data_IF_591728648109
#
_entry.id   IF_591728648109
#
_cell.length_a   1.000
_cell.length_b   1.000
_cell.length_c   1.000
_cell.angle_alpha   90.00
_cell.angle_beta   90.00
_cell.angle_gamma   90.00
#
_symmetry.space_group_name_H-M   'P 1'
#
loop_
_entity.id
_entity.type
_entity.pdbx_description
1 polymer ?
#
# COMPACT_ATOMS: atom_id res chain seq x y z
N UNK A 1 7.10 -34.38 -1.30
CA UNK A 1 7.18 -32.83 -1.43
C UNK A 1 8.68 -32.54 -1.50
N UNK A 2 8.91 -32.05 -2.52
CA UNK A 2 10.74 -31.86 -2.57
C UNK A 2 10.78 -30.38 -1.87
N UNK A 3 12.24 -30.02 -1.75
CA UNK A 3 12.42 -28.49 -0.94
C UNK A 3 11.95 -27.56 -2.37
N UNK A 4 12.21 -28.08 -3.12
CA UNK A 4 11.77 -26.94 -4.63
C UNK A 4 10.33 -26.94 -4.44
N UNK A 5 9.48 -28.04 -4.45
CA UNK A 5 7.77 -27.52 -4.74
C UNK A 5 7.82 -26.59 -3.47
N UNK A 6 8.02 -27.01 -2.27
CA UNK A 6 7.62 -26.33 -0.93
C UNK A 6 7.81 -24.86 -1.65
N UNK A 7 8.70 -24.24 -2.06
CA UNK A 7 9.55 -23.41 -2.60
C UNK A 7 8.37 -22.78 -3.46
N UNK A 8 8.30 -23.24 -4.05
CA UNK A 8 7.35 -22.69 -5.54
C UNK A 8 6.22 -22.66 -5.48
N UNK A 9 5.06 -23.15 -4.57
CA UNK A 9 3.88 -23.30 -3.83
C UNK A 9 4.31 -21.82 -2.54
N UNK A 10 5.06 -21.92 -1.95
CA UNK A 10 5.41 -20.89 -1.05
C UNK A 10 5.66 -19.23 -1.89
N UNK A 11 5.75 -19.18 -2.89
CA UNK A 11 5.56 -18.11 -4.24
C UNK A 11 4.72 -17.93 -4.71
N UNK A 12 3.67 -19.06 -5.32
CA UNK A 12 2.67 -18.81 -5.99
C UNK A 12 2.07 -18.19 -5.04
N UNK A 13 2.01 -18.93 -3.83
CA UNK A 13 1.02 -18.44 -2.35
C UNK A 13 0.89 -16.63 -2.52
N UNK A 14 2.71 -16.49 -1.90
CA UNK A 14 2.95 -15.09 -2.03
C UNK A 14 2.28 -14.18 -2.95
N UNK A 15 2.78 -14.55 -4.75
CA UNK A 15 2.29 -13.95 -5.90
C UNK A 15 0.84 -13.86 -5.70
N UNK A 16 -0.16 -14.82 -5.47
CA UNK A 16 -1.32 -15.13 -5.53
C UNK A 16 -1.94 -13.87 -4.31
N UNK A 17 -1.69 -14.03 -3.12
CA UNK A 17 -1.76 -13.01 -2.08
C UNK A 17 -1.35 -11.57 -2.46
N UNK A 18 -0.37 -11.55 -3.30
CA UNK A 18 0.12 -9.80 -3.49
C UNK A 18 -0.87 -9.50 -5.11
N UNK A 19 -1.67 -10.88 -5.84
CA UNK A 19 -2.45 -10.21 -6.43
C UNK A 19 -3.79 -9.97 -6.00
N UNK A 20 -4.04 -10.40 -4.70
CA UNK A 20 -5.58 -9.99 -3.78
C UNK A 20 -5.56 -8.05 -3.81
N UNK A 21 -4.43 -7.79 -4.23
CA UNK A 21 -4.50 -5.96 -3.55
C UNK A 21 -4.88 -5.31 -4.82
N UNK A 22 -6.31 -5.60 -5.30
CA UNK A 22 -7.22 -4.81 -6.01
C UNK A 22 -6.72 -3.64 -6.16
N UNK A 23 -5.88 -3.29 -6.78
CA UNK A 23 -5.53 -1.66 -7.59
C UNK A 23 -4.78 -1.93 -9.18
N UNK A 24 -5.21 -1.53 -9.64
CA UNK A 24 -4.86 -0.94 -11.20
C UNK A 24 -3.99 0.07 -11.12
N UNK A 25 -2.54 0.32 -11.78
CA UNK A 25 -1.36 1.38 -11.99
C UNK A 25 -2.07 2.10 -13.43
N UNK A 26 -2.39 3.32 -13.24
CA UNK A 26 -2.37 4.44 -14.44
C UNK A 26 -1.44 4.09 -15.14
N UNK A 27 -2.08 3.59 -16.41
CA UNK A 27 -1.61 3.18 -17.52
C UNK A 27 -0.05 4.03 -18.13
N UNK A 28 -0.07 5.51 -17.68
CA UNK A 28 1.07 6.13 -18.28
C UNK A 28 2.07 5.70 -17.43
N UNK A 29 1.73 5.01 -15.85
CA UNK A 29 3.20 4.70 -15.62
C UNK A 29 3.70 3.61 -15.56
N UNK A 30 3.00 2.60 -16.29
CA UNK A 30 3.65 1.28 -16.74
C UNK A 30 4.92 1.18 -17.23
N UNK A 31 5.63 0.85 -16.04
CA UNK A 31 7.31 0.24 -16.81
C UNK A 31 8.32 1.31 -16.46
N UNK A 32 7.79 2.17 -16.03
CA UNK A 32 8.14 3.20 -15.14
C UNK A 32 9.12 2.73 -13.84
N UNK A 33 10.26 3.65 -13.72
CA UNK A 33 10.98 3.88 -12.86
C UNK A 33 11.35 4.89 -11.64
N UNK A 34 11.41 5.30 -10.73
CA UNK A 34 12.16 6.35 -9.69
C UNK A 34 13.41 5.95 -9.30
N UNK A 35 14.33 6.83 -9.69
CA UNK A 35 15.92 7.17 -9.41
C UNK A 35 16.08 8.00 -8.19
N UNK A 36 16.45 7.57 -6.90
CA UNK A 36 17.24 8.01 -6.17
C UNK A 36 18.16 8.54 -6.24
N UNK A 37 18.86 9.89 -6.41
CA UNK A 37 20.37 10.32 -6.69
C UNK A 37 20.49 10.78 -5.73
N UNK A 38 22.04 10.09 -5.28
CA UNK A 38 22.37 10.91 -3.87
C UNK A 38 23.19 11.90 -4.25
N UNK A 39 23.66 12.63 -3.06
CA UNK A 39 23.94 14.25 -3.16
C UNK A 39 25.22 14.04 -3.47
N UNK A 40 25.87 12.96 -2.60
CA UNK A 40 27.17 12.27 -3.57
C UNK A 40 27.54 11.58 -4.60
N UNK A 41 28.55 12.14 -5.56
CA UNK A 41 28.49 11.31 -6.24
C UNK A 41 29.29 9.80 -6.78
N UNK A 42 29.65 9.55 -5.58
CA UNK A 42 30.23 8.24 -5.15
C UNK A 42 29.72 7.41 -4.73
N UNK A 43 28.12 7.23 -4.32
CA UNK A 43 27.38 6.51 -4.29
C UNK A 43 26.53 6.50 -5.46
N UNK A 44 26.06 5.04 -5.57
CA UNK A 44 24.96 4.74 -6.47
C UNK A 44 23.17 4.92 -6.41
N UNK A 45 22.72 5.11 -7.66
CA UNK A 45 21.73 5.42 -8.11
C UNK A 45 21.13 4.39 -7.06
N UNK A 46 20.13 4.58 -6.74
CA UNK A 46 18.85 4.06 -6.02
C UNK A 46 17.52 3.72 -7.20
N UNK A 47 17.35 2.45 -7.69
CA UNK A 47 16.56 2.60 -8.84
C UNK A 47 15.20 1.78 -8.04
N UNK A 48 14.03 2.43 -7.69
CA UNK A 48 12.57 1.80 -7.52
C UNK A 48 11.64 1.78 -8.70
N UNK A 49 11.49 0.26 -9.09
CA UNK A 49 10.64 0.06 -10.45
C UNK A 49 8.84 1.01 -9.51
N UNK A 50 8.07 1.41 -10.50
CA UNK A 50 6.61 1.89 -10.27
C UNK A 50 6.45 1.07 -9.40
N UNK A 51 6.48 -0.11 -10.31
CA UNK A 51 5.30 -1.17 -10.01
C UNK A 51 5.26 -2.04 -8.15
N UNK A 52 6.81 -1.75 -8.13
CA UNK A 52 7.25 -2.17 -6.27
C UNK A 52 6.68 -1.33 -5.50
N UNK A 53 7.08 0.14 -5.58
CA UNK A 53 6.32 1.56 -5.00
C UNK A 53 4.83 1.58 -4.96
N UNK A 54 4.16 1.35 -5.88
CA UNK A 54 2.84 1.07 -6.15
C UNK A 54 2.43 0.16 -5.65
N UNK A 55 2.42 -1.45 -5.53
CA UNK A 55 2.64 -2.35 -4.90
C UNK A 55 3.04 -1.67 -3.00
N UNK A 56 3.54 -1.36 -2.85
CA UNK A 56 3.67 -0.88 -1.06
C UNK A 56 2.00 0.46 -0.75
N UNK A 57 2.19 0.99 -1.84
CA UNK A 57 1.45 1.76 -1.64
C UNK A 57 -0.52 1.34 -1.60
N UNK A 58 -0.57 0.42 -2.08
CA UNK A 58 -1.74 -0.37 -2.27
C UNK A 58 -1.71 -1.60 -0.96
N UNK A 59 -0.73 -2.08 -0.30
CA UNK A 59 -0.51 -2.45 0.90
C UNK A 59 -1.00 -1.37 2.20
N UNK A 60 -0.05 -0.74 2.13
CA UNK A 60 -0.59 0.51 3.38
C UNK A 60 -1.90 0.40 3.24
N UNK A 61 -2.74 0.98 2.08
CA UNK A 61 -3.91 1.16 1.83
C UNK A 61 -4.69 -0.07 2.70
N UNK A 62 -4.53 -1.31 2.49
CA UNK A 62 -5.03 -2.51 2.76
C UNK A 62 -4.82 -2.36 4.25
N UNK A 63 -4.22 -2.41 4.81
CA UNK A 63 -3.49 -2.28 6.32
C UNK A 63 -4.30 -1.51 7.58
N UNK A 64 -4.53 -0.16 6.73
CA UNK A 64 -5.21 1.00 6.83
C UNK A 64 -6.75 0.82 6.94
N UNK A 65 -7.03 -0.14 5.80
CA UNK A 65 -8.49 -0.39 6.36
C UNK A 65 -9.15 -1.58 7.28
N UNK A 66 -7.69 -2.38 7.01
CA UNK A 66 -8.45 -3.62 8.19
C UNK A 66 -7.75 -3.17 9.41
N UNK A 67 -7.08 -2.09 9.77
CA UNK A 67 -6.94 -1.49 11.18
C UNK A 67 -8.37 -0.51 11.34
N UNK A 68 -8.67 0.23 10.51
CA UNK A 68 -9.93 0.63 10.67
C UNK A 68 -10.91 0.13 11.03
N UNK A 69 -11.39 -1.18 10.42
CA UNK A 69 -12.33 -2.28 10.78
C UNK A 69 -12.57 -2.63 12.36
N UNK A 70 -10.89 -3.28 12.53
CA UNK A 70 -10.63 -3.84 14.32
C UNK A 70 -10.61 -2.76 14.73
N UNK A 71 -10.53 -1.31 14.67
CA UNK A 71 -11.02 -0.48 16.04
C UNK A 71 -12.48 -0.58 15.96
N UNK A 72 -13.21 -0.38 15.16
CA UNK A 72 -14.48 -0.29 14.66
C UNK A 72 -15.44 -1.71 15.78
N UNK A 73 -14.75 -2.36 15.35
CA UNK A 73 -15.38 -4.16 15.68
C UNK A 73 -14.69 -4.08 17.47
N UNK A 74 -13.96 -3.30 17.76
CA UNK A 74 -13.47 -3.23 19.40
C UNK A 74 -13.99 -2.80 20.65
N UNK A 75 -14.63 -4.02 21.43
CA UNK A 75 -15.97 -3.71 22.37
C UNK A 75 -15.20 -3.03 23.81
N UNK A 76 -13.89 -3.25 23.61
CA UNK A 76 -12.85 -2.78 25.01
C UNK A 76 -12.94 -1.23 24.90
N UNK A 77 -12.64 -0.67 23.52
CA UNK A 77 -12.43 0.91 23.55
C UNK A 77 -14.07 1.87 23.68
N UNK A 78 -13.08 2.32 24.32
CA UNK A 78 -14.46 3.73 24.54
C UNK A 78 -14.55 4.43 23.34
N UNK A 79 -16.15 4.86 22.95
CA UNK A 79 -15.86 5.85 21.66
C UNK A 79 -14.93 7.07 21.70
N UNK A 80 -15.16 7.44 22.51
CA UNK A 80 -13.59 8.64 22.79
C UNK A 80 -12.43 8.29 21.98
N UNK A 81 -12.10 6.91 22.18
CA UNK A 81 -10.71 6.76 21.85
C UNK A 81 -10.97 5.83 20.59
N UNK A 82 -12.00 5.38 20.22
CA UNK A 82 -12.27 4.89 19.03
C UNK A 82 -12.16 6.24 17.83
N UNK A 83 -13.02 7.50 17.98
CA UNK A 83 -12.64 8.95 17.38
C UNK A 83 -11.24 9.23 17.39
N UNK A 84 -10.60 9.08 18.43
CA UNK A 84 -9.27 9.69 18.50
C UNK A 84 -8.33 8.65 17.45
N UNK A 85 -8.56 7.17 17.44
CA UNK A 85 -7.62 6.80 16.29
C UNK A 85 -8.70 7.10 14.94
N UNK A 86 -9.67 7.04 14.78
CA UNK A 86 -10.09 7.16 13.68
C UNK A 86 -9.99 8.33 13.23
N UNK A 87 -9.17 9.14 13.97
CA UNK A 87 -9.09 10.81 13.70
C UNK A 87 -7.25 10.83 12.86
N UNK A 88 -6.61 9.85 13.33
CA UNK A 88 -5.33 9.77 13.18
C UNK A 88 -5.15 9.10 11.72
N UNK A 89 -6.31 7.68 11.36
CA UNK A 89 -6.42 6.85 10.29
C UNK A 89 -6.80 7.88 8.82
N UNK A 90 -7.77 8.64 9.75
CA UNK A 90 -8.24 9.32 8.29
C UNK A 90 -6.89 10.81 8.15
N UNK A 91 -6.14 10.80 9.25
CA UNK A 91 -4.48 11.83 8.72
C UNK A 91 -4.13 11.07 7.72
N UNK A 92 -3.87 9.61 7.96
CA UNK A 92 -2.86 8.86 7.43
C UNK A 92 -3.66 8.93 6.14
N UNK A 93 -5.06 8.66 5.57
CA UNK A 93 -5.63 8.71 4.35
C UNK A 93 -5.42 10.22 3.40
N UNK A 94 -5.38 11.22 4.42
CA UNK A 94 -5.51 12.72 3.69
C UNK A 94 -4.10 12.09 3.53
N UNK A 95 -2.53 12.28 4.20
CA UNK A 95 -1.48 12.24 3.58
C UNK A 95 -0.80 11.40 2.22
N UNK A 96 -1.62 10.23 2.22
CA UNK A 96 -1.74 9.12 1.45
C UNK A 96 -2.37 9.71 -0.14
N UNK A 97 -2.85 10.68 -0.32
CA UNK A 97 -3.79 11.42 -1.49
C UNK A 97 -2.88 11.88 -2.15
N UNK A 98 -1.72 12.23 -1.93
CA UNK A 98 -0.33 12.64 -2.98
C UNK A 98 -0.06 11.53 -3.57
N UNK A 99 -0.60 10.17 -3.69
CA UNK A 99 -0.24 8.95 -4.45
C UNK A 99 -1.56 8.55 -5.15
N UNK A 100 -2.78 9.63 -5.36
CA UNK A 100 -3.59 9.03 -5.90
C UNK A 100 -3.70 9.34 -7.61
N UNK A 101 -2.50 10.14 -8.22
CA UNK A 101 -2.19 9.76 -9.45
C UNK A 101 -1.52 8.63 -10.16
N UNK A 102 -0.86 8.11 -9.48
CA UNK A 102 -0.92 6.35 -9.77
C UNK A 102 -2.06 5.13 -9.82
N UNK A 103 -3.38 5.83 -8.89
CA UNK A 103 -4.76 4.71 -9.49
C UNK A 103 -5.27 4.90 -10.78
N UNK A 104 -5.43 3.99 -11.18
CA UNK A 104 -6.26 4.01 -12.84
C UNK A 104 -7.77 4.25 -11.88
N UNK A 105 -8.48 3.72 -10.97
CA UNK A 105 -9.60 3.40 -10.80
C UNK A 105 -9.90 5.19 -9.52
N UNK A 106 -10.92 5.78 -9.91
CA UNK A 106 -11.62 6.50 -8.46
C UNK A 106 -11.68 5.55 -7.65
N UNK A 107 -11.90 4.68 -7.53
CA UNK A 107 -12.82 4.01 -5.91
C UNK A 107 -11.19 3.13 -5.67
N UNK A 108 -10.53 3.40 -6.07
CA UNK A 108 -9.07 2.99 -5.37
C UNK A 108 -8.49 3.69 -4.72
N UNK A 109 -8.34 4.78 -5.20
CA UNK A 109 -7.89 5.75 -4.61
C UNK A 109 -7.94 6.13 -3.07
N UNK A 110 -6.93 6.69 -2.45
CA UNK A 110 -7.16 7.21 -1.12
C UNK A 110 -8.10 8.76 -1.08
N UNK A 111 -9.21 8.27 -0.34
CA UNK A 111 -10.25 9.66 0.45
C UNK A 111 -9.84 10.29 1.77
N UNK A 112 -9.72 11.10 1.98
CA UNK A 112 -9.86 11.70 2.80
C UNK A 112 -11.49 12.10 3.26
N UNK A 113 -12.13 12.26 4.23
CA UNK A 113 -13.07 11.97 4.97
C UNK A 113 -13.00 13.63 5.40
N UNK A 114 -13.54 14.69 4.81
CA UNK A 114 -13.41 16.30 4.90
C UNK A 114 -15.00 16.27 5.71
#
# INVERSE_FOLDING_TARGET
MDYNDIKQIARAIVEEMDSIHNADLAPKWEGGSIFFLPKNSDTRDHELPIDKLFHKIVMIRDNLRVLEQQINSNDNLSEGEKVKYQSYITKCYGSMTSFNFLFYDEEDKFKSKK
#
